data_IF_338339947200
#
_entry.id   IF_338339947200
#
_cell.length_a   1.000
_cell.length_b   1.000
_cell.length_c   1.000
_cell.angle_alpha   90.00
_cell.angle_beta   90.00
_cell.angle_gamma   90.00
#
_symmetry.space_group_name_H-M   'P 1'
#
loop_
_entity.id
_entity.type
_entity.pdbx_description
1 polymer ?
#
# COMPACT_ATOMS: atom_id res chain seq x y z
N UNK A 1 -9.85 3.00 4.28
CA UNK A 1 -8.60 3.41 3.96
C UNK A 1 -8.50 4.79 3.08
N UNK A 2 -10.07 5.95 3.06
CA UNK A 2 -10.33 6.89 2.07
C UNK A 2 -9.53 7.70 3.46
N UNK A 3 -9.18 7.94 4.43
CA UNK A 3 -8.73 8.84 5.27
C UNK A 3 -6.57 8.83 4.80
N UNK A 4 -6.27 8.13 4.68
CA UNK A 4 -5.09 7.45 4.51
C UNK A 4 -4.56 8.34 3.44
N UNK A 5 -3.21 9.48 3.41
CA UNK A 5 -2.63 10.20 2.46
C UNK A 5 -2.43 8.74 1.15
N UNK A 6 -1.75 9.29 -0.23
CA UNK A 6 -1.55 8.07 -0.50
C UNK A 6 0.19 7.72 -0.21
N UNK A 7 1.10 8.43 -0.08
CA UNK A 7 1.98 8.51 0.31
C UNK A 7 1.88 7.09 1.90
N UNK A 8 0.74 7.10 2.83
CA UNK A 8 0.79 6.42 4.01
C UNK A 8 0.41 5.29 3.27
N UNK A 9 -0.73 5.07 2.27
CA UNK A 9 -1.07 3.91 1.62
C UNK A 9 -0.24 2.91 1.16
N UNK A 10 0.79 3.72 0.81
CA UNK A 10 1.95 3.26 -0.24
C UNK A 10 3.08 2.68 0.89
N UNK A 11 3.28 2.76 1.82
CA UNK A 11 4.31 2.54 3.25
C UNK A 11 3.13 1.27 3.85
N UNK A 12 2.26 1.19 3.86
CA UNK A 12 1.47 0.16 4.84
C UNK A 12 1.18 -0.99 3.56
N UNK A 13 1.24 -0.97 1.97
CA UNK A 13 1.36 -1.71 0.98
C UNK A 13 2.53 -2.51 1.44
N UNK A 14 3.88 -1.69 1.77
CA UNK A 14 5.37 -2.21 1.59
C UNK A 14 5.46 -3.23 3.02
N UNK A 15 4.90 -2.44 3.97
CA UNK A 15 5.16 -2.99 5.18
C UNK A 15 4.46 -4.15 5.53
N UNK A 16 3.42 -4.07 4.55
CA UNK A 16 2.56 -5.80 4.66
C UNK A 16 2.99 -6.88 4.57
N UNK A 17 3.60 -6.37 2.73
CA UNK A 17 4.29 -7.53 2.24
C UNK A 17 5.46 -8.00 3.30
N UNK A 18 6.25 -6.90 3.76
CA UNK A 18 7.42 -6.98 4.59
C UNK A 18 7.05 -8.04 5.98
N UNK A 19 6.71 -7.67 6.56
CA UNK A 19 6.00 -8.54 7.54
C UNK A 19 5.21 -9.68 7.43
N UNK A 20 4.63 -9.96 6.20
CA UNK A 20 3.97 -11.22 5.57
C UNK A 20 2.73 -11.11 6.47
N UNK A 21 1.74 -10.32 6.99
CA UNK A 21 0.71 -9.94 7.23
C UNK A 21 -0.93 -10.64 5.72
N UNK A 22 -1.95 -10.65 6.87
CA UNK A 22 -2.53 -11.73 6.49
C UNK A 22 -2.87 -11.02 4.89
N UNK A 23 -3.15 -12.12 4.08
CA UNK A 23 -3.42 -12.18 2.59
C UNK A 23 -4.81 -10.64 1.85
N UNK A 24 -5.67 -11.24 3.04
CA UNK A 24 -7.24 -10.44 2.92
C UNK A 24 -6.80 -9.17 3.38
N UNK A 25 -6.14 -8.79 4.15
CA UNK A 25 -5.38 -6.93 4.18
C UNK A 25 -4.26 -6.47 3.35
N UNK A 26 -3.29 -7.25 2.34
CA UNK A 26 -2.60 -7.17 1.59
C UNK A 26 -3.80 -6.75 0.73
N UNK A 27 -4.78 -7.59 -0.09
CA UNK A 27 -5.66 -7.67 -1.14
C UNK A 27 -6.41 -6.18 -1.21
N UNK A 28 -6.54 -5.69 0.35
CA UNK A 28 -7.32 -4.44 0.85
C UNK A 28 -6.44 -3.69 0.39
N UNK A 29 -5.16 -3.48 0.32
CA UNK A 29 -4.33 -2.20 0.08
C UNK A 29 -4.08 -2.35 -1.13
N UNK A 30 -3.99 -3.29 -2.14
CA UNK A 30 -3.96 -3.88 -3.35
C UNK A 30 -4.85 -3.27 -4.06
N UNK A 31 -6.27 -3.21 -3.50
CA UNK A 31 -7.56 -2.43 -4.12
C UNK A 31 -7.80 -0.75 -4.27
N UNK A 32 -7.06 -0.41 -3.07
CA UNK A 32 -6.98 1.08 -2.49
C UNK A 32 -5.91 1.38 -3.84
N UNK A 33 -5.17 0.91 -3.09
CA UNK A 33 -3.83 1.74 -4.78
C UNK A 33 -4.27 1.37 -6.13
N UNK A 34 -4.77 0.47 -6.49
CA UNK A 34 -5.33 0.28 -8.13
C UNK A 34 -6.75 1.53 -7.86
N UNK A 35 -7.71 0.99 -6.91
CA UNK A 35 -8.71 2.59 -7.18
C UNK A 35 -8.25 4.10 -7.29
N UNK A 36 -7.10 4.01 -6.93
CA UNK A 36 -6.43 5.63 -6.66
C UNK A 36 -5.36 5.66 -7.69
N UNK A 37 -5.10 4.72 -8.45
CA UNK A 37 -3.97 4.38 -9.55
C UNK A 37 -2.41 4.72 -9.14
N UNK A 38 -2.53 4.07 -7.75
CA UNK A 38 -1.04 4.37 -7.24
C UNK A 38 -0.39 3.03 -7.82
N UNK A 39 1.02 3.56 -7.99
CA UNK A 39 1.99 2.34 -8.13
C UNK A 39 3.03 2.07 -7.35
N UNK A 40 2.93 1.25 -6.56
CA UNK A 40 3.54 0.77 -5.01
C UNK A 40 5.03 0.70 -5.94
N UNK A 41 5.54 0.09 -7.33
CA UNK A 41 6.88 0.02 -7.81
C UNK A 41 7.56 1.11 -7.86
N UNK A 42 6.88 2.43 -8.49
CA UNK A 42 7.20 3.72 -8.75
C UNK A 42 7.40 4.56 -7.38
N UNK A 43 6.85 4.09 -6.27
CA UNK A 43 7.31 4.74 -4.91
C UNK A 43 8.49 4.36 -4.43
N UNK A 44 9.66 5.14 -4.45
CA UNK A 44 11.19 4.47 -3.89
C UNK A 44 10.71 5.46 -2.64
N UNK A 45 10.46 4.87 -1.48
CA UNK A 45 10.83 5.25 -0.15
C UNK A 45 12.35 5.65 0.24
N UNK A 46 12.54 7.21 0.38
CA UNK A 46 13.42 7.77 0.67
C UNK A 46 14.02 8.04 1.87
N UNK A 47 13.64 6.89 2.50
CA UNK A 47 13.62 7.13 4.42
C UNK A 47 14.89 6.46 4.83
#
# INVERSE_FOLDING_TARGET
>A
MEQLSDELLLDAYHAAHKFELDPEFIQLLSAELKRRQLNPESYRNTA
#
